data_IF_796320225866
#
_entry.id   IF_796320225866
#
_cell.length_a   1.000
_cell.length_b   1.000
_cell.length_c   1.000
_cell.angle_alpha   90.00
_cell.angle_beta   90.00
_cell.angle_gamma   90.00
#
_symmetry.space_group_name_H-M   'P 1'
#
loop_
_entity.id
_entity.type
_entity.pdbx_description
1 polymer ?
#
# COMPACT_ATOMS: atom_id res chain seq x y z
N UNK A 1 21.94 -12.84 -29.09
CA UNK A 1 20.69 -12.19 -28.68
C UNK A 1 20.76 -11.91 -27.00
N UNK A 2 20.91 -10.15 -26.91
CA UNK A 2 21.14 -9.68 -25.22
C UNK A 2 19.57 -9.86 -24.60
N UNK A 3 19.35 -10.42 -23.70
CA UNK A 3 18.47 -9.84 -22.95
C UNK A 3 18.32 -8.83 -22.53
N UNK A 4 17.34 -8.02 -22.63
CA UNK A 4 17.75 -6.62 -22.17
C UNK A 4 17.42 -7.09 -20.22
N UNK A 5 18.24 -6.10 -20.01
CA UNK A 5 18.56 -6.01 -18.24
C UNK A 5 16.97 -5.59 -17.78
N UNK A 6 16.76 -6.52 -16.47
CA UNK A 6 15.78 -6.23 -15.90
C UNK A 6 15.20 -4.72 -15.19
N UNK A 7 14.37 -4.28 -15.37
CA UNK A 7 13.89 -2.92 -14.75
C UNK A 7 14.16 -3.31 -12.64
N UNK A 8 14.75 -2.13 -12.73
CA UNK A 8 15.39 -2.49 -10.88
C UNK A 8 13.75 -1.85 -10.21
N UNK A 9 13.28 -2.74 -9.11
CA UNK A 9 12.33 -2.06 -8.84
C UNK A 9 13.43 -0.74 -7.95
N UNK A 10 11.53 -0.40 -7.83
CA UNK A 10 11.95 1.68 -7.19
C UNK A 10 11.52 1.64 -5.88
N UNK A 11 10.84 0.47 -5.07
CA UNK A 11 10.53 0.42 -4.09
C UNK A 11 10.89 -1.42 -3.17
N UNK A 12 12.02 -1.44 -2.16
CA UNK A 12 11.93 -3.12 -1.66
C UNK A 12 11.74 -2.50 0.14
N UNK A 13 11.05 -3.16 0.82
CA UNK A 13 11.32 -3.22 2.28
C UNK A 13 11.93 -4.75 2.53
N UNK A 14 12.88 -4.77 3.63
CA UNK A 14 12.49 -5.60 4.28
C UNK A 14 11.25 -6.00 5.10
N UNK A 15 11.16 -7.42 5.76
CA UNK A 15 9.95 -7.99 6.42
C UNK A 15 9.70 -6.64 7.33
N UNK A 16 10.60 -6.73 8.30
CA UNK A 16 11.30 -6.25 9.47
C UNK A 16 10.73 -4.58 9.68
N UNK A 17 11.20 -4.28 8.14
CA UNK A 17 11.35 -2.52 7.86
C UNK A 17 9.82 -2.17 7.67
N UNK A 18 9.21 -2.77 6.34
CA UNK A 18 8.30 -1.98 5.72
C UNK A 18 7.22 -3.16 6.36
N UNK A 19 7.40 -4.46 6.47
CA UNK A 19 6.31 -5.48 6.26
C UNK A 19 6.11 -6.27 5.16
N UNK A 20 5.41 -7.35 4.96
CA UNK A 20 5.42 -7.89 3.80
C UNK A 20 3.92 -7.18 2.74
N UNK A 21 4.23 -6.37 1.73
CA UNK A 21 2.79 -6.34 1.18
C UNK A 21 1.71 -7.19 0.60
N UNK A 22 0.44 -6.68 0.61
CA UNK A 22 -0.60 -7.59 -0.37
C UNK A 22 -0.97 -6.96 -1.62
N UNK A 23 -1.58 -5.73 -0.89
CA UNK A 23 -2.16 -4.84 -2.34
C UNK A 23 -1.79 -3.56 -2.37
N UNK A 24 -1.91 -3.03 -3.40
CA UNK A 24 -1.67 -1.43 -4.16
C UNK A 24 -2.92 -1.01 -4.64
N UNK A 25 -3.19 0.14 -4.72
CA UNK A 25 -3.85 1.59 -5.29
C UNK A 25 -2.69 2.06 -5.81
N UNK A 26 -3.08 2.71 -6.86
CA UNK A 26 -2.67 3.77 -7.55
C UNK A 26 -3.93 4.86 -7.45
N UNK A 27 -3.78 6.24 -6.56
CA UNK A 27 -4.32 7.51 -7.07
C UNK A 27 -4.12 8.76 -6.86
N UNK A 28 -4.18 9.42 -7.77
CA UNK A 28 -3.37 10.42 -7.84
C UNK A 28 -2.00 10.13 -8.82
N UNK A 29 -1.21 10.97 -8.24
CA UNK A 29 -0.15 10.77 -8.21
C UNK A 29 1.20 9.99 -6.93
N UNK A 30 0.22 9.24 -6.15
CA UNK A 30 0.72 8.23 -5.34
C UNK A 30 0.53 6.73 -5.44
N UNK A 31 1.19 6.00 -4.91
CA UNK A 31 1.26 4.24 -4.57
C UNK A 31 0.98 4.45 -3.14
N UNK A 32 -0.26 3.86 -2.89
CA UNK A 32 -0.31 3.29 -1.46
C UNK A 32 -0.80 1.58 -1.74
N UNK A 33 0.31 1.45 -0.68
CA UNK A 33 0.38 0.19 -0.44
C UNK A 33 0.17 -0.64 1.06
N UNK A 34 -0.79 -1.30 1.52
CA UNK A 34 -1.24 -1.97 2.45
C UNK A 34 -0.35 -3.64 2.80
N UNK A 35 0.46 -3.10 4.20
CA UNK A 35 1.18 -4.33 4.58
C UNK A 35 0.45 -5.57 5.84
N UNK A 36 0.89 -6.65 5.11
CA UNK A 36 0.24 -8.02 6.57
C UNK A 36 1.10 -7.85 7.79
N UNK A 37 2.54 -8.10 7.70
CA UNK A 37 3.05 -8.01 8.81
C UNK A 37 3.67 -6.79 9.33
N UNK A 38 3.70 -5.82 8.25
CA UNK A 38 3.88 -4.22 8.66
C UNK A 38 2.77 -3.43 9.37
N UNK A 39 1.69 -4.03 9.16
CA UNK A 39 0.34 -3.47 10.02
C UNK A 39 0.17 -2.14 9.88
N UNK A 40 0.01 -1.62 8.08
CA UNK A 40 -0.04 -0.09 7.81
C UNK A 40 -0.18 0.32 6.72
N UNK A 41 -0.55 1.48 6.46
CA UNK A 41 -1.10 1.85 4.96
C UNK A 41 0.41 2.59 4.90
N UNK A 42 1.10 2.24 3.60
CA UNK A 42 1.96 3.39 3.00
C UNK A 42 1.64 4.24 2.22
N UNK A 43 1.95 5.66 1.86
CA UNK A 43 1.85 6.25 0.93
C UNK A 43 3.60 6.89 -0.08
N UNK A 44 3.64 6.55 -0.93
CA UNK A 44 4.12 6.96 -1.83
C UNK A 44 4.24 7.91 -2.39
N UNK A 45 4.68 9.13 -2.80
CA UNK A 45 4.35 9.78 -3.89
C UNK A 45 5.10 9.45 -5.13
N UNK A 46 4.47 9.47 -6.45
CA UNK A 46 5.25 9.19 -7.49
C UNK A 46 5.65 10.26 -7.91
N UNK A 47 6.83 10.54 -8.46
CA UNK A 47 7.92 11.36 -9.03
C UNK A 47 7.19 12.45 -10.07
N UNK A 48 8.03 13.43 -10.60
CA UNK A 48 7.64 13.98 -11.25
C UNK A 48 7.62 13.36 -12.97
N UNK A 49 8.30 12.81 -12.85
CA UNK A 49 9.40 11.43 -13.99
C UNK A 49 8.05 10.68 -14.35
N UNK A 50 7.46 10.41 -13.42
CA UNK A 50 6.59 9.02 -13.69
C UNK A 50 7.19 7.85 -13.23
N UNK A 51 8.67 7.52 -13.15
CA UNK A 51 9.42 6.38 -13.09
C UNK A 51 10.16 5.97 -11.57
N UNK A 52 9.42 6.77 -10.57
CA UNK A 52 10.33 6.53 -9.32
C UNK A 52 9.40 6.72 -8.46
N UNK A 53 9.93 7.09 -6.87
CA UNK A 53 8.65 7.07 -6.23
C UNK A 53 9.63 7.94 -5.06
N UNK A 54 9.19 8.94 -4.24
CA UNK A 54 9.76 9.73 -3.17
C UNK A 54 9.64 9.06 -1.41
N UNK A 55 9.97 9.97 -0.41
CA UNK A 55 9.45 8.88 0.49
C UNK A 55 8.58 9.20 1.06
N UNK A 56 8.81 7.32 1.92
CA UNK A 56 7.03 6.82 2.01
C UNK A 56 6.60 7.29 3.30
N UNK A 57 5.72 7.89 2.96
CA UNK A 57 4.81 8.11 4.41
C UNK A 57 4.03 6.91 4.85
N UNK A 58 4.04 6.62 6.37
CA UNK A 58 3.27 5.69 7.20
C UNK A 58 1.87 6.15 7.64
N UNK A 59 0.86 5.47 7.58
CA UNK A 59 -0.63 5.87 8.14
C UNK A 59 -1.37 3.90 9.05
N UNK A 60 -1.93 4.42 9.83
CA UNK A 60 -2.82 3.69 10.65
C UNK A 60 -1.46 2.58 11.32
N UNK A 61 -0.35 2.77 11.71
CA UNK A 61 0.14 1.94 12.22
C UNK A 61 -0.35 1.15 13.44
N UNK A 62 -0.48 -0.16 13.08
CA UNK A 62 -0.92 -0.98 13.91
C UNK A 62 -2.28 -1.31 14.59
N UNK A 63 -3.01 -0.06 14.23
CA UNK A 63 -4.50 0.05 14.66
C UNK A 63 -5.36 -0.53 13.77
N UNK A 64 -4.81 -1.54 12.75
CA UNK A 64 -6.09 -2.42 12.85
C UNK A 64 -5.89 -3.88 11.95
N UNK A 65 -4.47 -3.84 12.93
CA UNK A 65 -3.78 -5.45 12.67
C UNK A 65 -3.22 -5.81 11.19
N UNK A 66 -3.44 -6.77 10.50
CA UNK A 66 -2.90 -7.28 8.81
C UNK A 66 -4.01 -6.60 7.95
N UNK A 67 -3.30 -5.97 7.01
CA UNK A 67 -4.30 -5.60 6.05
C UNK A 67 -4.05 -6.07 4.43
N UNK A 68 -4.91 -6.36 3.96
CA UNK A 68 -5.14 -7.69 2.74
C UNK A 68 -5.57 -7.15 1.26
N UNK A 69 -6.80 -6.42 2.13
CA UNK A 69 -7.21 -5.31 0.68
C UNK A 69 -7.16 -3.85 1.00
N UNK A 70 -7.22 -3.84 -0.57
CA UNK A 70 -7.04 -1.74 -0.67
C UNK A 70 -7.49 -1.54 -2.44
N UNK A 71 -8.67 -0.86 -2.39
CA UNK A 71 -9.15 -0.43 -3.66
C UNK A 71 -9.78 1.16 -3.69
N UNK A 72 -9.57 1.61 -5.07
CA UNK A 72 -9.74 2.86 -5.07
C UNK A 72 -11.49 3.31 -4.55
N UNK A 73 -11.81 3.91 -4.30
CA UNK A 73 -13.37 4.64 -4.51
C UNK A 73 -13.80 5.20 -6.11
N UNK A 74 -14.94 4.39 -7.12
CA UNK A 74 -14.69 5.53 -8.04
C UNK A 74 -15.13 6.96 -7.68
N UNK A 75 -15.06 8.06 -8.47
CA UNK A 75 -15.37 9.19 -8.15
C UNK A 75 -15.51 9.97 -7.32
N UNK A 76 -14.44 9.37 -6.08
CA UNK A 76 -14.76 9.63 -4.60
C UNK A 76 -12.95 9.68 -4.14
N UNK A 77 -12.83 11.00 -3.59
CA UNK A 77 -11.13 10.98 -2.83
C UNK A 77 -11.37 9.53 -1.28
N UNK A 78 -11.26 8.67 -2.25
CA UNK A 78 -11.54 7.42 -0.76
C UNK A 78 -11.07 6.36 -1.34
N UNK A 79 -10.42 5.90 -0.32
CA UNK A 79 -9.90 4.18 -0.76
C UNK A 79 -10.87 3.61 0.41
N UNK A 80 -11.43 2.02 -0.08
CA UNK A 80 -11.39 0.97 0.77
C UNK A 80 -10.24 0.30 1.05
N UNK A 81 -10.60 -0.48 2.38
CA UNK A 81 -9.55 -1.05 2.82
C UNK A 81 -9.85 -1.68 3.91
N UNK A 82 -9.43 -3.39 3.56
CA UNK A 82 -9.87 -4.64 4.41
C UNK A 82 -9.06 -5.06 5.30
N UNK A 83 -9.05 -5.09 6.67
CA UNK A 83 -8.10 -6.32 7.60
C UNK A 83 -8.11 -7.33 7.33
N UNK A 84 -7.61 -8.37 7.88
CA UNK A 84 -7.32 -10.05 7.43
C UNK A 84 -6.61 -10.21 9.26
N UNK A 85 -7.73 -10.32 9.89
CA UNK A 85 -7.60 -11.10 11.63
C UNK A 85 -7.82 -12.87 11.18
N UNK A 86 -7.18 -13.48 11.72
CA UNK A 86 -7.47 -14.87 11.98
C UNK A 86 -8.87 -15.23 12.88
N UNK A 87 -10.17 -15.60 12.33
CA UNK A 87 -11.10 -16.00 13.01
C UNK A 87 -11.97 -15.28 12.96
N UNK A 88 -13.72 -15.69 13.10
CA UNK A 88 -14.50 -15.30 13.00
C UNK A 88 -15.23 -13.96 13.49
N UNK A 89 -15.56 -12.71 12.50
CA UNK A 89 -15.71 -11.28 12.95
C UNK A 89 -14.39 -10.61 13.29
N UNK A 90 -13.44 -10.83 12.92
CA UNK A 90 -12.14 -9.98 13.13
C UNK A 90 -11.84 -9.31 12.10
N UNK A 91 -12.50 -9.49 11.19
CA UNK A 91 -11.87 -8.66 9.95
C UNK A 91 -13.18 -7.65 9.53
N UNK A 92 -12.50 -6.21 8.97
CA UNK A 92 -13.29 -4.54 9.22
C UNK A 92 -12.97 -4.67 7.52
N UNK A 93 -14.18 -3.48 6.96
CA UNK A 93 -14.00 -3.06 5.93
C UNK A 93 -13.93 -1.56 6.26
N UNK A 94 -12.56 -0.18 5.92
CA UNK A 94 -12.56 0.82 6.56
C UNK A 94 -12.54 1.68 5.61
N UNK A 95 -13.03 2.50 5.45
CA UNK A 95 -13.20 4.27 4.95
C UNK A 95 -11.79 4.52 4.98
N UNK A 96 -10.89 5.52 3.92
CA UNK A 96 -9.56 5.91 4.32
C UNK A 96 -9.72 7.04 3.45
N UNK A 97 -10.15 8.51 3.98
CA UNK A 97 -10.13 9.20 3.13
C UNK A 97 -8.73 9.90 2.52
N UNK A 98 -8.85 10.58 1.46
CA UNK A 98 -7.16 10.72 0.77
C UNK A 98 -7.57 12.17 0.40
N UNK A 99 -6.41 12.88 0.85
CA UNK A 99 -6.56 14.32 0.40
C UNK A 99 -5.16 14.92 0.51
#
# INVERSE_FOLDING_TARGET
MLHRGNVHPKKVWKPEDGGVPAQVAIVDNAVYVITLSGKRLWRLPIDASGVGVGSATSYYNGAYGRLRALVKVPGADQLWMGSSGNGTSKDRILKVTIG
#
